data_IF_144474775860
#
_entry.id   IF_144474775860
#
_cell.length_a   1.000
_cell.length_b   1.000
_cell.length_c   1.000
_cell.angle_alpha   90.00
_cell.angle_beta   90.00
_cell.angle_gamma   90.00
#
_symmetry.space_group_name_H-M   'P 1'
#
loop_
_entity.id
_entity.type
_entity.pdbx_description
1 polymer ?
#
# COMPACT_ATOMS: atom_id res chain seq x y z
N UNK A 1 14.78 -40.72 -0.29
CA UNK A 1 13.97 -39.38 0.77
C UNK A 1 14.52 -38.36 0.54
N UNK A 2 13.38 -37.27 0.48
CA UNK A 2 13.90 -35.96 1.09
C UNK A 2 14.68 -34.95 0.51
N UNK A 3 14.03 -34.27 -0.84
CA UNK A 3 14.41 -32.46 -1.36
C UNK A 3 14.62 -31.75 0.09
N UNK A 4 15.43 -30.98 0.46
CA UNK A 4 15.16 -29.73 0.89
C UNK A 4 16.62 -28.95 1.48
N UNK A 5 17.07 -28.46 0.09
CA UNK A 5 17.20 -27.00 0.29
C UNK A 5 16.81 -26.17 -0.79
N UNK A 6 15.54 -26.10 -0.93
CA UNK A 6 14.81 -25.11 -2.23
C UNK A 6 14.72 -23.77 -0.94
N UNK A 7 16.01 -23.22 -0.87
CA UNK A 7 15.91 -22.04 -0.43
C UNK A 7 17.13 -21.11 -0.04
N UNK A 8 17.25 -20.40 -1.63
CA UNK A 8 18.79 -18.94 -1.21
C UNK A 8 18.78 -18.87 -2.93
N UNK A 9 18.13 -19.21 -3.70
CA UNK A 9 18.48 -18.57 -4.88
C UNK A 9 17.52 -18.08 -5.56
N UNK A 10 17.30 -16.65 -5.02
CA UNK A 10 16.85 -15.32 -5.68
C UNK A 10 17.75 -15.66 -6.89
N UNK A 11 16.96 -15.68 -8.31
CA UNK A 11 17.92 -15.63 -9.71
C UNK A 11 17.44 -14.45 -9.96
N UNK A 12 18.42 -13.77 -10.69
CA UNK A 12 18.66 -12.17 -11.07
C UNK A 12 17.61 -12.14 -12.18
N UNK A 13 17.41 -13.65 -12.97
CA UNK A 13 16.46 -13.73 -13.99
C UNK A 13 14.95 -13.42 -13.86
N UNK A 14 14.72 -13.41 -12.45
CA UNK A 14 13.19 -13.27 -12.20
C UNK A 14 13.09 -12.01 -11.67
N UNK A 15 13.87 -11.06 -11.38
CA UNK A 15 13.70 -9.70 -10.97
C UNK A 15 13.51 -9.04 -12.51
N UNK A 16 14.83 -9.14 -13.53
CA UNK A 16 14.14 -8.89 -14.83
C UNK A 16 13.03 -8.97 -15.35
N UNK A 17 12.37 -10.58 -15.48
CA UNK A 17 11.12 -10.29 -15.40
C UNK A 17 9.97 -9.71 -14.80
N UNK A 18 10.48 -9.37 -13.50
CA UNK A 18 9.40 -8.86 -12.78
C UNK A 18 9.45 -6.85 -13.60
N UNK A 19 10.15 -6.48 -13.78
CA UNK A 19 10.47 -5.31 -14.56
C UNK A 19 9.92 -5.08 -16.11
N UNK A 20 10.50 -6.33 -16.93
CA UNK A 20 9.79 -6.50 -18.33
C UNK A 20 8.22 -6.47 -18.20
N UNK A 21 7.28 -6.87 -17.16
CA UNK A 21 5.90 -6.64 -17.16
C UNK A 21 5.66 -5.70 -16.66
N UNK A 22 6.04 -4.44 -15.75
CA UNK A 22 5.64 -3.43 -15.39
C UNK A 22 6.17 -2.61 -16.55
N UNK A 23 5.13 -1.61 -16.70
CA UNK A 23 4.87 -0.12 -17.42
C UNK A 23 6.58 0.77 -16.79
N UNK A 24 7.11 1.50 -17.42
CA UNK A 24 8.37 2.79 -17.30
C UNK A 24 7.99 3.52 -16.15
N UNK A 25 6.62 3.40 -16.00
CA UNK A 25 5.87 4.35 -14.63
C UNK A 25 6.77 4.16 -13.76
N UNK A 26 6.46 2.79 -13.64
CA UNK A 26 6.99 1.80 -12.31
C UNK A 26 8.39 1.94 -11.56
N UNK A 27 9.21 2.32 -12.28
CA UNK A 27 10.63 2.33 -12.36
C UNK A 27 11.12 3.90 -12.09
N UNK A 28 10.26 4.86 -12.10
CA UNK A 28 10.18 6.66 -11.62
C UNK A 28 9.23 7.03 -10.62
N UNK A 29 8.35 5.97 -10.09
CA UNK A 29 7.66 5.38 -9.00
C UNK A 29 8.44 6.03 -7.31
N UNK A 30 8.33 6.69 -6.64
CA UNK A 30 8.27 6.90 -5.24
C UNK A 30 7.91 5.65 -4.57
N UNK A 31 6.98 4.91 -5.11
CA UNK A 31 6.35 4.12 -4.51
C UNK A 31 7.53 2.97 -4.51
N UNK A 32 8.28 2.61 -5.74
CA UNK A 32 9.23 1.42 -5.62
C UNK A 32 10.70 1.88 -5.63
N UNK A 33 11.37 2.99 -4.07
CA UNK A 33 12.36 3.44 -3.53
C UNK A 33 13.22 2.32 -3.50
N UNK A 34 12.64 1.28 -2.72
CA UNK A 34 14.34 0.64 -1.82
C UNK A 34 13.98 -0.74 -2.68
N UNK A 35 15.09 -1.73 -2.50
CA UNK A 35 14.78 -2.93 -2.65
C UNK A 35 13.99 -3.91 -2.11
N UNK A 36 13.08 -4.13 -0.90
CA UNK A 36 12.57 -4.14 0.13
C UNK A 36 11.13 -4.25 -0.52
N UNK A 37 10.86 -2.77 -1.40
CA UNK A 37 9.74 -2.61 -2.45
C UNK A 37 9.28 -3.33 -3.40
N UNK A 38 10.78 -3.85 -4.08
CA UNK A 38 10.56 -4.16 -5.25
C UNK A 38 10.49 -5.79 -5.18
N UNK A 39 11.09 -6.50 -4.23
CA UNK A 39 11.06 -7.95 -3.32
C UNK A 39 9.56 -8.05 -3.56
N UNK A 40 8.87 -6.98 -2.46
CA UNK A 40 7.73 -7.36 -2.38
C UNK A 40 6.38 -7.53 -3.17
N UNK A 41 6.81 -6.17 -4.08
CA UNK A 41 5.37 -6.15 -5.38
C UNK A 41 5.70 -7.26 -6.03
N UNK A 42 7.40 -7.80 -6.67
CA UNK A 42 7.39 -8.58 -7.04
C UNK A 42 6.83 -10.21 -6.36
N UNK A 43 6.83 -10.29 -5.31
CA UNK A 43 6.28 -11.67 -4.03
C UNK A 43 4.70 -11.70 -4.53
N UNK A 44 4.47 -10.50 -3.98
CA UNK A 44 2.61 -9.90 -4.13
C UNK A 44 1.96 -10.41 -5.76
N UNK A 45 3.05 -9.84 -6.30
CA UNK A 45 1.88 -10.72 -7.73
C UNK A 45 2.67 -11.87 -8.57
N UNK A 46 3.19 -12.41 -7.76
CA UNK A 46 3.33 -13.73 -7.82
C UNK A 46 2.58 -14.77 -7.52
N UNK A 47 1.99 -14.13 -5.95
CA UNK A 47 0.77 -14.75 -5.10
C UNK A 47 -0.01 -14.74 -5.88
N UNK A 48 -0.12 -13.46 -6.78
CA UNK A 48 -1.25 -13.18 -7.38
C UNK A 48 -1.51 -13.71 -8.77
N UNK A 49 -0.87 -14.67 -9.02
CA UNK A 49 -1.00 -15.69 -9.77
C UNK A 49 -1.05 -17.15 -9.87
N UNK A 50 -0.97 -17.49 -8.55
CA UNK A 50 -1.61 -18.86 -8.09
C UNK A 50 -2.97 -19.18 -7.74
N UNK A 51 -3.49 -20.14 -8.59
CA UNK A 51 -4.74 -20.77 -8.24
C UNK A 51 -5.76 -20.30 -6.82
N UNK A 52 -6.40 -19.47 -6.58
CA UNK A 52 -7.80 -19.07 -5.27
C UNK A 52 -6.56 -18.23 -4.31
N UNK A 53 -5.48 -17.33 -4.72
CA UNK A 53 -4.63 -16.76 -3.72
C UNK A 53 -5.08 -14.88 -4.14
N UNK A 54 -5.44 -14.98 -5.77
CA UNK A 54 -5.84 -13.77 -6.13
C UNK A 54 -7.29 -12.62 -5.12
N UNK A 55 -7.70 -12.13 -4.86
CA UNK A 55 -6.51 -10.73 -4.75
C UNK A 55 -5.49 -10.81 -3.48
N UNK A 56 -4.86 -10.93 -3.42
CA UNK A 56 -3.52 -10.70 -2.73
C UNK A 56 -3.65 -9.02 -1.97
N UNK A 57 -3.54 -9.00 -0.29
CA UNK A 57 -3.41 -7.61 0.15
C UNK A 57 -2.19 -7.86 0.68
N UNK A 58 -1.55 -6.72 1.13
CA UNK A 58 -0.56 -6.36 2.25
C UNK A 58 -1.11 -5.14 2.92
N UNK A 59 -0.28 -4.64 3.83
CA UNK A 59 -0.09 -3.69 4.90
C UNK A 59 0.91 -3.60 5.70
N UNK A 60 1.28 -2.57 5.79
CA UNK A 60 2.02 -1.82 6.29
C UNK A 60 2.19 -0.50 6.92
N UNK A 61 3.23 0.02 7.80
CA UNK A 61 3.22 0.70 8.74
C UNK A 61 4.36 1.25 8.00
N UNK A 62 4.29 3.03 7.42
CA UNK A 62 5.81 3.64 6.74
C UNK A 62 6.25 4.79 7.80
N UNK A 63 5.20 5.43 8.40
CA UNK A 63 5.71 6.90 9.36
C UNK A 63 4.52 7.67 9.80
N UNK A 64 5.14 8.78 11.23
CA UNK A 64 4.13 9.48 11.64
C UNK A 64 4.53 10.69 10.65
N UNK A 65 3.17 11.17 10.65
CA UNK A 65 2.85 12.67 9.83
C UNK A 65 3.50 13.66 10.47
N UNK A 66 3.59 13.75 12.21
CA UNK A 66 4.47 14.68 12.54
C UNK A 66 6.17 15.02 12.42
N UNK A 67 6.98 13.71 11.97
CA UNK A 67 8.19 13.54 11.48
C UNK A 67 8.39 14.70 10.15
N UNK A 68 7.26 14.63 9.17
CA UNK A 68 7.49 15.56 7.98
C UNK A 68 7.52 17.06 8.20
N UNK A 69 6.58 17.18 9.04
CA UNK A 69 6.30 18.79 9.38
C UNK A 69 7.23 18.98 10.87
N UNK A 70 8.25 18.76 11.68
CA UNK A 70 9.58 18.76 12.28
C UNK A 70 10.47 19.23 11.51
N UNK A 71 10.45 18.73 10.56
CA UNK A 71 12.08 18.79 9.85
C UNK A 71 11.71 19.47 8.77
N UNK A 72 10.45 20.74 8.36
CA UNK A 72 10.84 21.79 7.36
C UNK A 72 11.39 22.64 7.90
N UNK A 73 11.23 22.81 8.99
CA UNK A 73 11.70 24.11 9.92
C UNK A 73 13.36 24.46 10.04
N UNK A 74 14.23 24.90 9.43
CA UNK A 74 15.73 25.55 9.16
C UNK A 74 15.24 26.88 8.90
N UNK A 75 14.91 27.44 10.51
CA UNK A 75 15.42 29.19 10.80
C UNK A 75 15.20 29.08 12.50
N UNK A 76 15.57 29.72 13.10
CA UNK A 76 15.49 30.01 13.96
C UNK A 76 14.58 30.86 14.54
N UNK A 77 13.53 29.95 15.15
CA UNK A 77 12.14 30.22 15.89
C UNK A 77 12.76 30.61 17.27
N UNK A 78 12.56 31.53 18.21
CA UNK A 78 12.75 31.17 19.63
C UNK A 78 11.53 30.97 20.37
N UNK A 79 11.91 30.03 20.86
CA UNK A 79 11.11 29.22 22.07
C UNK A 79 10.11 30.27 22.46
N UNK A 80 8.86 30.05 22.13
CA UNK A 80 7.22 30.53 21.94
C UNK A 80 7.05 30.13 23.84
N UNK A 81 6.58 31.31 24.24
CA UNK A 81 5.94 30.61 25.94
C UNK A 81 4.87 29.86 26.12
N UNK A 82 4.77 28.83 27.10
CA UNK A 82 4.29 27.39 27.09
C UNK A 82 2.58 27.88 27.18
N UNK A 83 2.07 29.27 27.51
CA UNK A 83 0.35 29.51 27.72
C UNK A 83 0.14 30.46 26.26
N UNK A 84 0.64 30.07 25.20
CA UNK A 84 0.18 30.19 23.68
C UNK A 84 -0.09 29.61 22.70
N UNK A 85 0.98 28.24 23.44
CA UNK A 85 0.59 26.66 22.90
C UNK A 85 -0.81 26.31 22.16
N UNK A 86 -2.13 27.16 23.13
CA UNK A 86 -3.17 26.31 23.12
C UNK A 86 -4.21 27.54 21.82
N UNK A 87 -3.90 26.51 20.38
CA UNK A 87 -4.81 26.81 19.62
C UNK A 87 -4.57 26.12 18.01
N UNK A 88 -3.18 25.80 17.87
CA UNK A 88 -3.03 25.02 16.70
C UNK A 88 -2.37 24.49 16.83
N UNK A 89 -1.54 23.48 17.67
CA UNK A 89 -0.58 22.92 18.97
C UNK A 89 -1.48 21.27 19.31
N UNK A 90 -2.41 21.25 19.23
CA UNK A 90 -3.40 20.44 20.02
C UNK A 90 -3.86 19.71 19.02
N UNK A 91 -3.96 19.69 17.72
CA UNK A 91 -4.76 18.86 16.88
C UNK A 91 -3.77 17.71 15.76
N UNK A 92 -2.91 17.68 15.71
CA UNK A 92 -1.95 16.94 15.42
C UNK A 92 -2.06 15.92 15.81
N UNK A 93 -3.41 15.01 16.23
CA UNK A 93 -3.54 13.87 16.71
C UNK A 93 -2.36 12.95 15.55
N UNK A 94 -1.58 11.96 16.07
CA UNK A 94 -0.31 11.28 15.46
C UNK A 94 -1.12 10.47 14.17
N UNK A 95 -0.84 11.10 13.40
CA UNK A 95 -1.38 10.64 11.97
C UNK A 95 -0.19 9.87 11.59
N UNK A 96 -0.53 8.63 11.40
CA UNK A 96 0.10 7.30 11.13
C UNK A 96 -0.01 7.14 9.28
N UNK A 97 0.69 7.23 8.60
CA UNK A 97 0.88 6.96 7.44
C UNK A 97 0.53 5.41 7.57
N UNK A 98 -0.19 4.64 7.02
CA UNK A 98 0.11 3.26 6.23
C UNK A 98 -0.01 3.21 4.61
N UNK A 99 0.50 2.33 4.54
CA UNK A 99 0.76 1.41 3.27
C UNK A 99 -0.46 0.51 2.35
N UNK A 100 -1.79 0.26 1.68
CA UNK A 100 -2.06 -0.80 1.25
C UNK A 100 -1.53 -1.16 0.09
N UNK A 101 -1.57 -2.37 -0.02
CA UNK A 101 -0.41 -3.15 -1.06
C UNK A 101 -1.61 -4.16 -1.88
N UNK A 102 -2.18 -3.58 -3.01
CA UNK A 102 -3.28 -4.56 -3.73
C UNK A 102 -2.60 -4.85 -4.83
N UNK A 103 -2.23 -6.76 -5.47
CA UNK A 103 -2.12 -7.68 -6.38
C UNK A 103 -3.42 -8.43 -6.34
N UNK A 104 -4.21 -8.13 -7.73
CA UNK A 104 -5.05 -8.39 -8.17
C UNK A 104 -5.02 -8.80 -9.49
N UNK A 105 -6.12 -9.69 -9.97
CA UNK A 105 -6.48 -9.59 -11.81
C UNK A 105 -7.10 -8.05 -12.43
N UNK A 106 -6.18 -7.60 -13.67
CA UNK A 106 -6.88 -6.80 -13.66
C UNK A 106 -8.09 -6.18 -14.44
N UNK A 107 -9.18 -5.26 -14.31
CA UNK A 107 -10.28 -5.39 -14.93
C UNK A 107 -11.05 -4.12 -14.46
N UNK A 108 -12.11 -4.30 -15.51
CA UNK A 108 -12.76 -2.52 -15.13
C UNK A 108 -12.87 -2.16 -14.32
N UNK A 109 -13.16 -1.02 -13.74
CA UNK A 109 -13.55 -0.40 -12.56
C UNK A 109 -12.81 -0.78 -11.53
N UNK A 110 -11.83 -1.61 -11.29
CA UNK A 110 -11.19 -2.20 -10.69
C UNK A 110 -10.92 -0.29 -9.81
N UNK A 111 -10.24 0.57 -9.85
CA UNK A 111 -9.84 1.34 -8.42
C UNK A 111 -11.18 1.91 -8.02
N UNK A 112 -12.38 2.05 -8.82
CA UNK A 112 -13.67 2.42 -8.23
C UNK A 112 -13.67 1.63 -6.98
N UNK A 113 -13.62 0.21 -7.01
CA UNK A 113 -13.91 -0.79 -6.44
C UNK A 113 -12.22 -0.65 -4.99
N UNK A 114 -11.32 -0.80 -5.24
CA UNK A 114 -10.56 -0.51 -3.90
C UNK A 114 -10.81 1.24 -3.37
N UNK A 115 -11.09 1.84 -3.82
CA UNK A 115 -11.08 3.43 -3.40
C UNK A 115 -12.69 3.39 -2.47
N UNK A 116 -13.87 2.40 -2.80
CA UNK A 116 -14.32 2.51 -2.31
C UNK A 116 -14.38 1.04 -1.21
N UNK A 117 -13.69 0.19 -0.91
CA UNK A 117 -13.31 -0.54 -0.50
C UNK A 117 -12.29 0.00 0.84
N UNK A 118 -11.45 0.87 0.43
CA UNK A 118 -10.54 1.47 1.63
C UNK A 118 -11.65 2.65 1.95
N UNK A 119 -12.66 3.56 1.21
CA UNK A 119 -13.42 4.48 2.56
C UNK A 119 -14.30 3.48 3.19
N UNK A 120 -14.36 2.11 3.17
CA UNK A 120 -15.63 1.58 4.27
C UNK A 120 -15.04 0.88 5.29
N UNK A 121 -13.17 0.33 5.16
CA UNK A 121 -12.55 0.29 6.34
C UNK A 121 -12.49 1.96 7.08
N UNK A 122 -12.68 3.07 6.47
CA UNK A 122 -12.65 4.18 7.29
C UNK A 122 -11.33 4.88 7.42
N UNK A 123 -10.47 4.67 6.76
CA UNK A 123 -9.14 5.42 5.81
C UNK A 123 -9.03 5.93 4.64
N UNK A 124 -8.72 7.00 4.98
CA UNK A 124 -8.11 7.80 3.97
C UNK A 124 -7.17 8.14 2.95
N UNK A 125 -6.81 8.08 1.45
CA UNK A 125 -6.46 7.82 0.98
C UNK A 125 -5.57 9.14 0.57
N UNK A 126 -4.25 9.36 0.65
CA UNK A 126 -3.27 9.99 0.69
C UNK A 126 -2.82 10.16 -0.71
N UNK A 127 -2.24 9.37 -1.17
CA UNK A 127 -1.68 8.87 -2.88
C UNK A 127 -1.63 7.56 -2.81
N UNK A 128 -1.98 7.16 -4.45
CA UNK A 128 -2.51 6.46 -5.03
C UNK A 128 -1.53 6.15 -6.20
N UNK A 129 -1.14 5.06 -6.58
CA UNK A 129 -0.05 4.34 -7.63
C UNK A 129 -0.73 3.28 -8.18
N UNK A 130 -0.98 3.45 -9.09
CA UNK A 130 -1.71 2.14 -10.44
C UNK A 130 -0.83 1.45 -11.18
N UNK A 131 -0.59 0.57 -11.07
CA UNK A 131 0.05 0.22 -12.47
C UNK A 131 -0.47 -1.35 -13.12
N UNK A 132 -0.71 -1.77 -14.44
CA UNK A 132 -0.89 -2.91 -15.05
C UNK A 132 0.02 -3.41 -15.99
N UNK A 133 0.37 -4.58 -14.73
CA UNK A 133 1.21 -5.32 -16.02
C UNK A 133 1.04 -6.38 -17.38
N UNK A 134 1.71 -6.31 -18.25
CA UNK A 134 1.51 -7.02 -19.54
C UNK A 134 0.78 -8.60 -19.38
N UNK A 135 0.87 -9.11 -18.43
CA UNK A 135 0.31 -10.52 -18.18
C UNK A 135 -1.10 -10.44 -17.47
N UNK A 136 -1.51 -9.25 -17.49
CA UNK A 136 -3.19 -9.21 -16.94
C UNK A 136 -3.51 -8.77 -15.10
N UNK A 137 -2.03 -8.23 -14.73
CA UNK A 137 -2.55 -7.98 -13.53
C UNK A 137 -2.59 -6.43 -13.39
N UNK A 138 -3.04 -5.85 -11.80
CA UNK A 138 -2.55 -4.77 -11.62
C UNK A 138 -1.73 -4.68 -10.17
N UNK A 139 -1.24 -4.18 -10.12
CA UNK A 139 -0.13 -3.79 -8.60
C UNK A 139 -0.83 -2.31 -8.31
N UNK A 140 -1.93 -2.12 -6.98
CA UNK A 140 -2.33 -0.69 -6.59
C UNK A 140 -1.70 -0.58 -5.57
N UNK A 141 -1.31 0.45 -5.28
CA UNK A 141 -0.20 1.00 -3.72
C UNK A 141 -1.42 2.50 -3.04
N UNK A 142 -1.52 2.18 -2.05
CA UNK A 142 -2.33 3.12 -1.23
C UNK A 142 -1.51 4.06 -0.07
N UNK A 143 -1.57 4.92 -0.03
CA UNK A 143 -0.92 5.94 1.31
C UNK A 143 -1.85 5.90 1.77
N UNK A 144 -2.39 5.77 3.01
CA UNK A 144 -3.66 6.25 3.70
C UNK A 144 -3.33 6.64 5.26
N UNK A 145 -4.00 7.91 5.12
CA UNK A 145 -3.73 7.98 6.99
C UNK A 145 -5.66 7.56 7.66
N UNK A 146 -5.58 7.91 8.93
CA UNK A 146 -6.69 7.42 9.54
C UNK A 146 -6.69 6.22 10.65
N UNK A 147 -5.88 5.64 10.22
CA UNK A 147 -5.70 3.99 11.36
C UNK A 147 -4.87 5.11 12.34
N UNK A 148 -5.13 4.79 13.54
CA UNK A 148 -4.84 4.65 14.75
C UNK A 148 -3.79 4.15 15.58
N UNK A 149 -3.33 3.03 14.89
CA UNK A 149 -2.22 2.24 15.57
C UNK A 149 -1.24 1.63 14.32
N UNK A 150 0.27 1.80 14.66
CA UNK A 150 1.18 1.54 14.02
C UNK A 150 1.35 0.30 13.76
N UNK A 151 1.14 -1.37 14.39
CA UNK A 151 0.58 -2.64 13.54
C UNK A 151 -0.57 -1.75 12.40
N UNK A 152 0.05 -3.42 11.56
CA UNK A 152 -1.08 -2.96 10.39
C UNK A 152 -1.49 -4.35 10.47
N UNK A 153 -1.62 -4.70 10.99
CA UNK A 153 -2.22 -6.63 11.09
C UNK A 153 -3.91 -6.65 11.21
N UNK A 154 -4.09 -5.39 12.33
CA UNK A 154 -5.47 -5.09 12.65
C UNK A 154 -6.23 -4.53 11.15
N UNK A 155 -5.30 -3.86 10.52
CA UNK A 155 -5.66 -2.64 9.29
C UNK A 155 -5.93 -3.55 8.08
N UNK A 156 -4.98 -4.93 8.12
CA UNK A 156 -4.96 -5.80 7.08
C UNK A 156 -6.06 -6.88 7.05
N UNK A 157 -6.35 -7.03 8.30
CA UNK A 157 -7.92 -8.11 8.92
C UNK A 157 -9.23 -7.11 8.23
N UNK A 158 -9.18 -5.74 8.48
CA UNK A 158 -10.69 -5.00 8.45
C UNK A 158 -10.69 -5.01 6.92
N UNK A 159 -9.31 -4.99 6.42
CA UNK A 159 -9.82 -4.65 4.51
C UNK A 159 -10.29 -6.12 4.09
N UNK A 160 -9.54 -7.32 4.56
CA UNK A 160 -9.67 -8.66 4.03
C UNK A 160 -11.31 -8.65 4.59
N UNK A 161 -12.34 -8.56 5.69
CA UNK A 161 -12.96 -8.46 6.09
C UNK A 161 -13.82 -7.70 5.37
N UNK A 162 -13.88 -6.42 5.01
CA UNK A 162 -14.52 -5.64 3.95
C UNK A 162 -14.90 -6.45 2.26
N UNK A 163 -13.87 -6.61 1.97
CA UNK A 163 -13.54 -7.84 1.09
C UNK A 163 -14.32 -9.24 0.57
N UNK A 164 -14.21 -9.58 2.19
CA UNK A 164 -15.39 -11.17 2.40
C UNK A 164 -16.62 -10.36 2.03
N UNK A 165 -17.10 -9.45 2.91
CA UNK A 165 -18.10 -9.61 3.00
C UNK A 165 -19.29 -8.54 2.00
N UNK A 166 -18.49 -8.12 0.55
CA UNK A 166 -18.61 -7.57 -0.80
C UNK A 166 -17.87 -8.57 -1.75
N UNK A 167 -18.55 -9.44 -1.77
CA UNK A 167 -18.25 -10.15 -3.08
C UNK A 167 -19.08 -9.48 -4.13
N UNK A 168 -18.65 -9.13 -5.66
CA UNK A 168 -19.13 -8.63 -6.14
C UNK A 168 -20.53 -8.86 -6.78
N UNK A 169 -21.00 -7.81 -6.19
CA UNK A 169 -22.93 -7.87 -7.01
C UNK A 169 -22.49 -7.78 -8.22
N UNK A 170 -22.63 -8.64 -8.90
CA UNK A 170 -22.96 -8.76 -10.65
C UNK A 170 -24.10 -7.66 -11.30
N UNK A 171 -23.57 -6.23 -11.21
CA UNK A 171 -24.49 -5.90 -11.62
C UNK A 171 -24.07 -5.78 -13.06
N UNK A 172 -24.75 -6.33 -13.86
CA UNK A 172 -25.26 -6.65 -15.16
C UNK A 172 -26.47 -5.16 -14.88
N UNK A 173 -26.36 -4.23 -15.29
CA UNK A 173 -27.73 -3.58 -15.78
C UNK A 173 -27.71 -2.76 -17.17
N UNK A 174 -28.91 -2.97 -17.43
CA UNK A 174 -29.26 -3.29 -19.12
C UNK A 174 -29.08 -2.64 -20.09
#
# INVERSE_FOLDING_TARGET
MRNHDESSMLRHDDLAQHFERLPESYLRCACADELEDLLLHRSLLADAGQPGKCPVVHARFVRRLHDLLANGGGGDCPPVPEEMRSGAAAIHEEMLIHEIIFATIDRPKLLSQLSALVYWVGVHIREAHVFTTTDGFSLSIFRVDGWWQEDAEDLLEAIKDEMMRRKPVDNECP
#
